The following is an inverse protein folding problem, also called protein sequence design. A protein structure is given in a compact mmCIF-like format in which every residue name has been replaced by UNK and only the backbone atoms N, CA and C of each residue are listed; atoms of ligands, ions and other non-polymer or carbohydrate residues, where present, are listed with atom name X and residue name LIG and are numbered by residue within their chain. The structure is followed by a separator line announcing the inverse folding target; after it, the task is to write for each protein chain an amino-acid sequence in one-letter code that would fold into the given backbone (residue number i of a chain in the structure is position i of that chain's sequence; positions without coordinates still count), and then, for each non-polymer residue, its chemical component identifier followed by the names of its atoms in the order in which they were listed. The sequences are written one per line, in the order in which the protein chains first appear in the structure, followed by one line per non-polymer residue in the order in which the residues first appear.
data_IF_150468431056
#
_entry.id   IF_150468431056
#
_cell.length_a   1.000
_cell.length_b   1.000
_cell.length_c   1.000
_cell.angle_alpha   90.00
_cell.angle_beta   90.00
_cell.angle_gamma   90.00
#
_symmetry.space_group_name_H-M   'P 1'
#
loop_
_entity.id
_entity.type
_entity.pdbx_description
1 polymer ?
#
# COMPACT_ATOMS: atom_id res chain seq x y z
N UNK A 1 11.09 -11.32 -9.89
CA UNK A 1 10.93 -10.77 -8.87
C UNK A 1 10.64 -9.34 -9.61
N UNK A 2 9.52 -8.37 -9.15
CA UNK A 2 8.86 -7.06 -9.86
C UNK A 2 9.58 -6.43 -8.39
N UNK A 3 9.60 -5.33 -8.42
CA UNK A 3 9.42 -3.43 -7.85
C UNK A 3 8.22 -2.83 -8.66
N UNK A 4 7.08 -2.42 -7.72
CA UNK A 4 6.31 -1.32 -8.45
C UNK A 4 6.22 -0.50 -6.89
N UNK A 5 6.44 1.07 -7.19
CA UNK A 5 6.37 1.95 -6.71
C UNK A 5 4.64 2.70 -7.53
N UNK A 6 4.38 3.23 -6.59
CA UNK A 6 3.10 4.18 -6.38
C UNK A 6 2.92 5.44 -5.22
N UNK A 7 1.55 5.94 -5.92
CA UNK A 7 1.40 7.01 -4.84
C UNK A 7 -0.21 7.28 -5.21
N UNK A 8 -0.95 7.69 -4.62
CA UNK A 8 -2.58 7.85 -4.38
C UNK A 8 -2.71 8.63 -3.23
N UNK A 9 -4.40 9.59 -3.54
CA UNK A 9 -4.92 10.76 -2.54
C UNK A 9 -5.43 9.85 -1.47
N UNK A 10 -5.02 10.62 -0.24
CA UNK A 10 -5.54 10.10 0.84
C UNK A 10 -7.04 10.42 0.96
N UNK A 11 -7.98 9.29 1.39
CA UNK A 11 -9.60 9.91 1.98
C UNK A 11 -9.60 9.61 3.30
N UNK A 12 -8.10 9.38 3.83
CA UNK A 12 -8.19 9.02 5.49
C UNK A 12 -8.87 10.78 6.04
N UNK A 13 -9.67 10.80 7.20
CA UNK A 13 -9.48 12.11 8.41
C UNK A 13 -8.40 11.93 8.76
N UNK A 14 -7.44 13.61 8.69
CA UNK A 14 -6.05 13.58 9.44
C UNK A 14 -6.49 13.31 10.61
N UNK A 15 -7.25 13.41 11.97
CA UNK A 15 -7.36 12.30 13.01
C UNK A 15 -7.37 11.08 13.12
N UNK A 16 -7.85 10.39 11.95
CA UNK A 16 -7.15 9.21 11.87
C UNK A 16 -6.46 7.68 11.35
N UNK A 17 -5.46 8.92 11.07
CA UNK A 17 -4.52 8.74 9.79
C UNK A 17 -3.40 7.84 10.83
N UNK A 18 -3.29 7.73 12.11
CA UNK A 18 -2.71 6.86 12.89
C UNK A 18 -3.08 5.42 12.93
N UNK A 19 -4.12 5.71 13.20
CA UNK A 19 -4.77 4.19 13.58
C UNK A 19 -4.94 3.59 12.40
N UNK A 20 -5.43 4.21 11.04
CA UNK A 20 -4.98 3.13 9.95
C UNK A 20 -3.76 2.90 8.91
N UNK A 21 -3.29 3.93 9.44
CA UNK A 21 -1.60 3.46 9.17
C UNK A 21 -1.27 2.34 10.17
N UNK A 22 -1.27 2.50 11.51
CA UNK A 22 -1.18 1.35 12.53
C UNK A 22 -2.11 -0.43 11.94
N UNK A 23 -3.25 0.00 11.59
CA UNK A 23 -4.15 -1.55 11.04
C UNK A 23 -3.89 -1.86 9.43
N UNK A 24 -2.89 -0.69 8.73
CA UNK A 24 -2.36 -1.35 7.38
C UNK A 24 -1.11 -2.34 7.87
N UNK A 25 -0.06 -1.61 8.73
CA UNK A 25 0.90 -2.22 8.91
C UNK A 25 0.82 -3.70 9.68
N UNK A 26 -0.15 -3.75 10.92
CA UNK A 26 -0.56 -5.18 11.06
C UNK A 26 -1.30 -5.71 10.48
N UNK A 27 -2.10 -5.65 9.18
CA UNK A 27 -2.65 -6.77 8.01
C UNK A 27 -1.46 -6.66 7.02
N UNK A 28 -0.75 -5.83 6.55
CA UNK A 28 0.26 -6.09 6.03
C UNK A 28 1.57 -7.28 6.57
N UNK A 29 1.86 -6.96 7.17
CA UNK A 29 3.04 -7.64 8.00
C UNK A 29 2.79 -9.01 8.05
N UNK A 30 1.79 -9.98 8.12
CA UNK A 30 1.77 -11.46 7.90
C UNK A 30 1.47 -11.24 7.18
N UNK A 31 0.32 -11.13 5.92
CA UNK A 31 0.28 -11.40 5.19
C UNK A 31 1.28 -11.22 3.72
N UNK A 32 1.99 -10.37 3.59
CA UNK A 32 3.29 -9.86 2.97
C UNK A 32 4.38 -10.86 3.27
N UNK A 33 4.23 -11.46 4.60
CA UNK A 33 5.47 -12.32 4.96
C UNK A 33 4.98 -13.70 4.05
N UNK A 34 3.86 -14.09 4.10
CA UNK A 34 3.71 -15.84 3.48
C UNK A 34 3.37 -15.07 1.99
N UNK A 35 3.89 -13.75 1.50
CA UNK A 35 3.66 -14.21 -0.07
C UNK A 35 5.14 -13.85 -0.52
N UNK A 36 5.71 -13.25 0.37
CA UNK A 36 7.66 -12.91 0.53
C UNK A 36 7.40 -11.49 -0.53
N UNK A 37 6.43 -10.66 0.21
CA UNK A 37 6.37 -9.34 -0.21
C UNK A 37 7.14 -8.60 1.05
N UNK A 38 7.83 -7.53 0.51
CA UNK A 38 8.50 -6.52 1.31
C UNK A 38 8.13 -5.34 1.15
N UNK A 39 8.66 -4.47 1.54
CA UNK A 39 8.35 -2.58 1.03
C UNK A 39 7.90 -1.85 2.21
N UNK A 40 7.59 -0.51 2.05
CA UNK A 40 7.24 0.44 2.81
C UNK A 40 5.81 1.28 2.40
N UNK A 41 5.33 1.86 3.30
CA UNK A 41 4.19 2.44 3.52
C UNK A 41 4.46 4.50 4.15
N UNK A 42 4.21 5.08 3.26
CA UNK A 42 4.32 6.55 3.44
C UNK A 42 3.28 7.40 3.63
N UNK A 43 2.53 7.91 4.48
CA UNK A 43 1.42 9.23 4.17
C UNK A 43 1.79 10.18 4.70
N UNK A 44 2.39 11.35 3.57
CA UNK A 44 2.51 12.97 4.33
C UNK A 44 1.57 13.46 4.31
N UNK A 45 0.07 12.77 4.57
CA UNK A 45 -1.44 13.74 4.67
C UNK A 45 -1.88 13.45 3.39
N UNK A 46 -1.65 14.20 2.23
CA UNK A 46 -2.60 14.14 1.13
C UNK A 46 -2.18 12.88 0.34
N UNK A 47 -0.79 12.03 0.62
CA UNK A 47 -0.81 11.24 -0.19
C UNK A 47 -0.42 9.84 0.68
N UNK A 48 -0.44 8.72 0.02
CA UNK A 48 -0.11 7.70 0.27
C UNK A 48 1.14 7.69 -0.87
N UNK A 49 2.39 6.97 -0.29
CA UNK A 49 3.68 6.48 -1.00
C UNK A 49 3.96 5.36 -0.76
N UNK A 50 4.09 3.89 -2.02
CA UNK A 50 4.14 2.57 -1.46
C UNK A 50 5.17 1.98 -2.33
N UNK A 51 6.00 1.33 -1.53
CA UNK A 51 7.31 0.35 -2.66
C UNK A 51 6.33 -1.14 -2.37
N UNK A 52 6.54 -1.81 -3.18
CA UNK A 52 6.20 -3.13 -3.13
C UNK A 52 7.09 -4.17 -4.16
N UNK A 53 8.00 -5.10 -3.07
CA UNK A 53 9.04 -5.89 -3.98
C UNK A 53 8.45 -7.19 -3.70
N UNK A 54 8.73 -8.47 -4.80
CA UNK A 54 8.31 -9.55 -4.32
C UNK A 54 8.23 -10.37 -5.71
N UNK A 55 7.72 -11.61 -5.44
CA UNK A 55 7.25 -12.60 -6.94
C UNK A 55 6.04 -11.52 -7.10
N UNK A 56 6.00 -11.56 -8.82
CA UNK A 56 5.49 -10.51 -9.91
C UNK A 56 3.80 -11.17 -9.49
N UNK A 57 3.43 -12.30 -9.71
CA UNK A 57 2.17 -13.36 -9.56
C UNK A 57 1.28 -12.18 -7.89
N UNK A 58 2.65 -12.39 -6.95
CA UNK A 58 1.57 -11.55 -5.46
C UNK A 58 1.83 -10.14 -5.81
N UNK A 59 3.07 -9.88 -6.11
CA UNK A 59 2.64 -8.39 -5.90
C UNK A 59 1.38 -7.69 -6.97
N UNK A 60 1.32 -8.00 -8.33
CA UNK A 60 0.05 -7.85 -8.97
C UNK A 60 -1.25 -7.90 -8.03
N UNK A 61 -1.34 -8.93 -7.45
CA UNK A 61 -2.64 -9.63 -6.84
C UNK A 61 -2.77 -8.51 -5.97
N UNK A 62 -1.89 -8.24 -5.24
CA UNK A 62 -2.03 -7.39 -4.21
C UNK A 62 -2.27 -6.36 -4.62
N UNK A 63 -1.53 -5.37 -5.48
CA UNK A 63 -1.85 -4.31 -5.96
C UNK A 63 -3.68 -3.94 -6.40
N UNK A 64 -4.15 -5.27 -7.06
CA UNK A 64 -5.04 -5.34 -7.65
C UNK A 64 -6.08 -5.14 -6.59
N UNK A 65 -6.24 -5.97 -5.43
CA UNK A 65 -7.36 -5.03 -4.03
C UNK A 65 -6.76 -3.91 -3.36
N UNK A 66 -5.37 -3.39 -3.56
CA UNK A 66 -5.20 -1.82 -3.13
C UNK A 66 -5.76 -0.79 -4.24
N UNK A 67 -5.73 -1.14 -5.28
CA UNK A 67 -6.69 -0.49 -6.01
C UNK A 67 -8.37 -0.04 -5.83
N UNK A 68 -9.07 -1.07 -5.11
CA UNK A 68 -9.95 -1.32 -4.76
C UNK A 68 -10.43 -0.77 -3.27
N UNK A 69 -9.59 -0.50 -2.57
CA UNK A 69 -9.39 -0.07 -1.41
C UNK A 69 -10.04 1.40 -1.40
N UNK A 70 -10.68 2.09 -0.60
CA UNK A 70 -11.75 3.04 -0.59
C UNK A 70 -10.93 3.79 0.66
N UNK A 71 -10.12 3.71 1.13
CA UNK A 71 -8.82 4.75 1.87
C UNK A 71 -8.11 5.33 0.98
N UNK A 72 -8.00 5.03 -0.22
CA UNK A 72 -7.45 5.99 -1.53
C UNK A 72 -7.96 6.31 -2.68
N UNK A 73 -7.57 7.13 -3.64
CA UNK A 73 -7.82 7.29 -4.81
C UNK A 73 -7.20 7.71 -5.74
N UNK A 74 -7.10 7.99 -6.89
CA UNK A 74 -6.07 8.88 -7.55
C UNK A 74 -5.09 7.74 -7.92
N UNK A 75 -5.00 6.38 -7.65
CA UNK A 75 -3.36 5.35 -7.73
C UNK A 75 -2.48 6.02 -8.80
N UNK A 76 -1.44 6.02 -9.02
CA UNK A 76 -0.42 6.13 -10.03
C UNK A 76 0.79 5.62 -9.95
N UNK A 77 1.07 4.58 -10.78
CA UNK A 77 2.55 3.77 -10.69
C UNK A 77 3.15 4.61 -10.98
N UNK A 78 4.67 4.73 -10.06
CA UNK A 78 5.72 5.89 -10.53
C UNK A 78 6.82 4.98 -11.34
N UNK A 79 6.99 3.42 -10.98
CA UNK A 79 8.02 2.88 -10.71
C UNK A 79 7.85 1.34 -11.09
#
# INVERSE_FOLDING_TARGET
MIQVVYASRSAVPQGAKLTVLSAIQAASYRRNAERSITGFLINDGEFFYQALEGPGSCVTALLDRIREDPRHSDMRILD
#
